data_IF_264576473373
#
_entry.id   IF_264576473373
#
_cell.length_a   1.000
_cell.length_b   1.000
_cell.length_c   1.000
_cell.angle_alpha   90.00
_cell.angle_beta   90.00
_cell.angle_gamma   90.00
#
_symmetry.space_group_name_H-M   'P 1'
#
loop_
_entity.id
_entity.type
_entity.pdbx_description
1 polymer ?
#
# COMPACT_ATOMS: atom_id res chain seq x y z
N UNK A 1 -20.94 4.00 4.24
CA UNK A 1 -20.15 5.20 4.16
C UNK A 1 -19.69 5.24 2.68
N UNK A 2 -20.67 6.24 1.88
CA UNK A 2 -20.43 6.52 0.57
C UNK A 2 -18.80 7.52 0.43
N UNK A 3 -17.73 7.18 0.46
CA UNK A 3 -16.59 8.09 0.22
C UNK A 3 -16.82 8.81 -1.50
N UNK A 4 -17.25 9.87 -0.50
CA UNK A 4 -17.23 10.84 -2.38
C UNK A 4 -15.97 10.93 -2.58
N UNK A 5 -15.30 10.08 -3.86
CA UNK A 5 -14.08 10.46 -4.31
C UNK A 5 -13.89 12.22 -4.81
N UNK A 6 -13.25 12.81 -3.77
CA UNK A 6 -12.94 14.27 -3.86
C UNK A 6 -11.81 14.52 -4.97
N UNK A 7 -11.17 14.69 -6.28
CA UNK A 7 -10.22 14.55 -6.78
C UNK A 7 -8.68 14.68 -5.80
N UNK A 8 -9.04 15.17 -4.59
CA UNK A 8 -7.77 15.33 -3.74
C UNK A 8 -7.80 14.03 -2.71
N UNK A 9 -8.55 13.12 -2.65
CA UNK A 9 -8.64 11.75 -2.42
C UNK A 9 -7.77 10.65 -3.70
N UNK A 10 -7.56 11.07 -5.00
CA UNK A 10 -7.25 10.00 -6.19
C UNK A 10 -5.81 10.57 -6.41
N UNK A 11 -5.26 11.97 -5.46
CA UNK A 11 -4.07 12.82 -5.28
C UNK A 11 -3.12 11.39 -4.79
N UNK A 12 -3.02 10.91 -3.62
CA UNK A 12 -1.83 9.74 -3.31
C UNK A 12 -2.07 8.67 -4.79
N UNK A 13 -2.93 8.37 -5.11
CA UNK A 13 -3.13 7.44 -6.17
C UNK A 13 -2.01 7.54 -7.37
N UNK A 14 -2.66 9.07 -7.97
CA UNK A 14 -2.15 9.27 -9.30
C UNK A 14 -0.18 9.77 -8.92
N UNK A 15 -0.01 10.21 -7.45
CA UNK A 15 0.97 10.34 -6.86
C UNK A 15 2.22 8.78 -7.51
N UNK A 16 1.23 8.03 -6.37
CA UNK A 16 2.17 6.51 -6.34
C UNK A 16 2.57 6.39 -7.67
N UNK A 17 1.66 6.15 -8.71
CA UNK A 17 1.77 6.02 -10.29
C UNK A 17 2.64 6.83 -11.10
N UNK A 18 3.28 7.98 -10.39
CA UNK A 18 3.87 8.69 -10.93
C UNK A 18 5.23 8.67 -10.57
N UNK A 19 5.36 7.86 -9.44
CA UNK A 19 6.75 7.30 -8.61
C UNK A 19 7.01 6.28 -9.00
N UNK A 20 6.38 5.31 -9.49
CA UNK A 20 6.67 3.54 -9.99
C UNK A 20 7.08 4.32 -11.71
N UNK A 21 6.61 5.14 -12.30
CA UNK A 21 6.72 5.37 -13.81
C UNK A 21 8.39 6.64 -13.68
N UNK A 22 8.49 7.31 -12.47
CA UNK A 22 9.58 7.70 -12.55
C UNK A 22 11.18 6.68 -11.76
N UNK A 23 10.68 5.59 -11.15
CA UNK A 23 11.50 4.19 -10.60
C UNK A 23 11.90 3.61 -12.05
N UNK A 24 11.30 3.52 -13.02
CA UNK A 24 11.27 2.83 -14.36
C UNK A 24 12.17 3.47 -15.06
N UNK A 25 12.07 4.44 -15.35
CA UNK A 25 12.76 6.15 -16.30
C UNK A 25 14.39 6.16 -15.06
N UNK A 26 14.09 6.57 -14.06
CA UNK A 26 15.28 6.29 -12.99
C UNK A 26 16.18 4.87 -13.65
N UNK A 27 15.82 3.83 -13.68
CA UNK A 27 16.43 2.59 -13.80
C UNK A 27 16.70 1.71 -12.55
N UNK A 28 15.66 2.57 -11.51
CA UNK A 28 15.60 1.65 -10.35
C UNK A 28 14.22 0.29 -10.48
N UNK A 29 13.73 0.28 -11.31
CA UNK A 29 13.14 -0.88 -11.64
C UNK A 29 13.40 -0.90 -13.06
N UNK A 30 13.66 -2.23 -13.19
CA UNK A 30 13.77 -2.39 -14.91
C UNK A 30 12.25 -2.65 -14.94
N UNK A 31 11.97 -2.66 -16.64
CA UNK A 31 10.67 -3.53 -17.55
C UNK A 31 10.23 -4.38 -16.86
N UNK A 32 11.37 -5.54 -17.03
CA UNK A 32 10.84 -6.93 -15.96
C UNK A 32 10.43 -6.84 -15.44
N UNK A 33 11.11 -5.77 -13.70
CA UNK A 33 10.43 -5.95 -13.17
C UNK A 33 8.94 -5.10 -12.23
N UNK A 34 8.77 -3.86 -13.48
CA UNK A 34 7.47 -3.51 -13.83
C UNK A 34 6.29 -4.79 -14.05
N UNK A 35 6.55 -5.70 -15.12
CA UNK A 35 5.86 -6.82 -15.62
C UNK A 35 5.56 -7.89 -14.16
N UNK A 36 6.66 -7.93 -13.38
CA UNK A 36 6.29 -8.82 -12.36
C UNK A 36 5.03 -8.46 -11.46
N UNK A 37 4.53 -7.66 -11.43
CA UNK A 37 3.10 -7.36 -10.95
C UNK A 37 1.99 -6.24 -11.49
N UNK A 38 0.88 -6.38 -10.98
CA UNK A 38 -0.29 -5.61 -11.53
C UNK A 38 -0.79 -4.45 -10.58
N UNK A 39 -0.76 -3.30 -10.78
CA UNK A 39 -2.13 -2.23 -10.12
C UNK A 39 -2.64 -1.92 -10.55
N UNK A 40 -4.01 -2.44 -9.45
CA UNK A 40 -5.40 -2.70 -9.69
C UNK A 40 -6.05 -1.91 -8.44
N UNK A 41 -7.38 -2.03 -8.57
CA UNK A 41 -8.20 -1.77 -7.36
C UNK A 41 -9.30 -3.35 -7.49
N UNK A 42 -8.80 -4.16 -6.53
CA UNK A 42 -9.05 -5.59 -6.49
C UNK A 42 -10.21 -5.49 -5.37
N UNK A 43 -11.78 -6.16 -5.63
CA UNK A 43 -12.08 -5.97 -4.35
C UNK A 43 -11.95 -7.70 -3.71
N UNK A 44 -11.41 -7.24 -2.48
CA UNK A 44 -11.00 -8.22 -1.84
C UNK A 44 -12.50 -8.73 -0.57
N UNK A 45 -12.77 -10.26 -0.63
CA UNK A 45 -13.93 -10.31 -0.29
C UNK A 45 -12.84 -11.36 1.06
N UNK A 46 -12.60 -12.35 1.23
CA UNK A 46 -12.04 -13.72 1.34
C UNK A 46 -11.11 -13.38 2.72
N UNK A 47 -11.46 -12.07 3.41
CA UNK A 47 -11.04 -12.43 4.65
C UNK A 47 -10.73 -13.09 5.32
N UNK A 48 -9.69 -13.42 6.72
CA UNK A 48 -9.72 -14.44 7.40
C UNK A 48 -10.38 -13.97 8.76
N UNK A 49 -10.01 -14.27 9.49
CA UNK A 49 -10.26 -14.77 11.64
C UNK A 49 -11.43 -13.60 12.12
N UNK A 50 -10.77 -13.13 12.39
CA UNK A 50 -12.14 -11.61 13.30
C UNK A 50 -12.59 -10.91 11.93
N UNK A 51 -11.88 -10.81 10.99
CA UNK A 51 -12.70 -9.87 9.83
C UNK A 51 -13.06 -10.52 8.70
N UNK A 52 -13.47 -12.11 9.12
CA UNK A 52 -14.11 -12.85 8.32
C UNK A 52 -15.79 -12.28 8.08
N UNK A 53 -15.73 -12.49 6.67
CA UNK A 53 -16.98 -11.78 5.81
C UNK A 53 -17.42 -10.14 5.23
N UNK A 54 -15.81 -9.41 5.56
CA UNK A 54 -15.68 -8.17 5.26
C UNK A 54 -15.32 -8.13 3.92
N UNK A 55 -15.84 -7.18 3.50
CA UNK A 55 -15.73 -6.56 2.21
C UNK A 55 -14.53 -4.89 1.32
N UNK A 56 -13.31 -5.32 1.07
CA UNK A 56 -12.65 -3.44 0.98
C UNK A 56 -12.65 -4.36 -0.62
N UNK A 57 -12.44 -2.93 -1.29
CA UNK A 57 -11.38 -2.27 -2.30
C UNK A 57 -10.37 -1.55 -1.99
N UNK A 58 -9.15 -1.44 -2.11
CA UNK A 58 -7.71 -0.49 -1.74
C UNK A 58 -8.02 0.88 -2.58
N UNK A 59 -7.43 1.57 -2.64
CA UNK A 59 -7.46 2.90 -3.12
C UNK A 59 -6.17 2.64 -4.56
N UNK A 60 -5.41 1.61 -4.27
CA UNK A 60 -4.76 1.28 -5.05
C UNK A 60 -4.00 -0.03 -4.97
N UNK A 61 -3.67 -1.03 -5.50
CA UNK A 61 -3.23 -2.18 -4.92
C UNK A 61 -1.80 -2.68 -5.74
N UNK A 62 -0.91 -3.39 -5.42
CA UNK A 62 -0.13 -3.94 -6.46
C UNK A 62 -0.13 -5.48 -5.76
N UNK A 63 -0.05 -6.02 -6.62
CA UNK A 63 -0.57 -7.47 -6.61
C UNK A 63 0.75 -8.40 -7.59
N UNK A 64 1.77 -8.87 -7.11
CA UNK A 64 3.05 -9.67 -7.73
C UNK A 64 2.32 -10.87 -8.69
N UNK A 65 2.65 -10.84 -9.78
CA UNK A 65 2.48 -12.31 -10.49
C UNK A 65 3.15 -13.55 -9.44
N UNK A 66 2.89 -14.54 -9.66
CA UNK A 66 3.43 -15.73 -9.23
C UNK A 66 3.41 -16.99 -9.92
N UNK A 67 4.37 -17.28 -10.97
CA UNK A 67 4.42 -17.88 -11.70
C UNK A 67 3.44 -17.55 -13.45
N UNK A 68 2.92 -16.47 -13.45
CA UNK A 68 2.15 -15.92 -14.14
C UNK A 68 0.92 -15.41 -13.73
N UNK A 69 0.86 -16.02 -12.53
CA UNK A 69 -0.88 -15.64 -11.83
C UNK A 69 -1.00 -14.84 -10.79
N UNK A 70 -1.80 -14.22 -10.84
CA UNK A 70 -2.05 -13.26 -9.22
C UNK A 70 -2.08 -13.87 -8.49
N UNK A 71 -2.24 -13.40 -6.81
CA UNK A 71 -2.30 -14.28 -5.57
C UNK A 71 -3.57 -13.85 -5.47
N UNK A 72 -4.35 -14.20 -4.58
CA UNK A 72 -5.93 -13.66 -3.89
C UNK A 72 -5.79 -12.85 -3.28
N UNK A 73 -4.90 -11.93 -3.18
CA UNK A 73 -4.21 -11.06 -1.96
C UNK A 73 -3.36 -10.20 -2.89
N UNK A 74 -3.56 -8.42 -2.60
CA UNK A 74 -2.21 -7.86 -3.01
C UNK A 74 -1.20 -7.77 -1.77
N UNK A 75 -0.05 -8.07 -2.33
CA UNK A 75 1.13 -7.42 -1.18
C UNK A 75 1.09 -6.12 -1.02
N UNK A 76 0.81 -4.97 -2.00
CA UNK A 76 1.15 -3.77 -1.43
C UNK A 76 -0.19 -3.12 -1.56
N UNK A 77 -0.58 -2.68 -0.71
CA UNK A 77 -2.00 -1.84 -0.65
C UNK A 77 -1.97 -0.53 -0.45
N UNK A 78 -2.26 0.22 -0.87
CA UNK A 78 -2.32 2.31 -0.55
C UNK A 78 -3.62 2.40 -0.57
N UNK A 79 -4.14 2.86 0.99
CA UNK A 79 -5.40 3.48 1.76
C UNK A 79 -4.72 4.64 2.03
N UNK A 80 -6.55 5.83 1.42
CA UNK A 80 -6.22 6.79 1.70
C UNK A 80 -7.20 7.36 2.91
N UNK A 81 -7.23 8.57 3.82
CA UNK A 81 -8.06 9.08 4.47
C UNK A 81 -7.54 10.44 4.63
N UNK A 82 -9.44 10.97 5.91
CA UNK A 82 -8.79 12.35 6.39
C UNK A 82 -8.47 12.28 7.55
N UNK A 83 -8.22 13.10 8.66
CA UNK A 83 -8.44 13.24 9.80
C UNK A 83 -9.31 12.68 10.48
N UNK A 84 -10.41 12.80 9.92
CA UNK A 84 -11.76 12.49 10.58
C UNK A 84 -12.13 11.00 10.74
N UNK A 85 -11.41 10.52 9.53
CA UNK A 85 -11.39 8.87 9.36
C UNK A 85 -11.48 7.99 10.57
N UNK A 86 -10.32 8.14 11.47
CA UNK A 86 -10.25 7.31 12.48
C UNK A 86 -9.61 5.92 12.13
N UNK A 87 -9.71 5.70 10.91
CA UNK A 87 -9.79 3.97 10.82
C UNK A 87 -8.32 3.28 10.03
N UNK A 88 -7.16 4.52 10.32
CA UNK A 88 -6.12 4.04 9.93
C UNK A 88 -5.63 2.67 10.93
N UNK A 89 -6.13 2.27 11.94
CA UNK A 89 -5.70 1.10 12.79
C UNK A 89 -6.00 0.13 12.31
N UNK A 90 -7.40 0.03 12.29
CA UNK A 90 -8.58 -0.88 11.60
C UNK A 90 -8.63 -0.97 10.55
N UNK A 91 -7.92 -0.42 9.27
CA UNK A 91 -7.56 -1.15 8.37
C UNK A 91 -6.24 -1.83 7.72
N UNK A 92 -5.27 -0.87 8.09
CA UNK A 92 -4.00 -1.39 8.11
C UNK A 92 -4.23 -3.67 9.24
N UNK A 93 -5.14 -3.32 10.48
CA UNK A 93 -5.15 -4.70 10.58
C UNK A 93 -5.88 -5.85 9.67
N UNK A 94 -7.08 -4.79 9.26
CA UNK A 94 -7.55 -6.00 8.47
C UNK A 94 -6.84 -6.42 7.35
N UNK A 95 -6.15 -5.41 6.60
CA UNK A 95 -5.52 -5.85 5.26
C UNK A 95 -4.14 -7.07 6.28
N UNK A 96 -3.27 -6.44 6.59
CA UNK A 96 -2.37 -7.29 7.34
C UNK A 96 -3.06 -8.77 8.03
N UNK A 97 -3.66 -8.72 8.95
CA UNK A 97 -4.06 -9.40 10.00
C UNK A 97 -5.03 -10.03 9.36
N UNK A 98 -6.35 -9.54 8.50
CA UNK A 98 -7.06 -10.48 7.72
C UNK A 98 -6.91 -10.86 6.35
N UNK A 99 -5.55 -10.64 5.96
CA UNK A 99 -5.44 -11.88 5.14
C UNK A 99 -3.92 -12.93 4.99
N UNK A 100 -4.17 -12.72 6.79
CA UNK A 100 -3.51 -13.96 7.40
C UNK A 100 -1.38 -13.62 6.83
N UNK A 101 -1.41 -12.13 6.69
CA UNK A 101 0.18 -11.40 6.33
C UNK A 101 0.43 -11.38 4.60
N UNK A 102 -1.00 -12.15 3.50
CA UNK A 102 -0.33 -11.72 2.33
C UNK A 102 -0.05 -10.45 2.12
N UNK A 103 -0.81 -9.32 2.48
CA UNK A 103 -0.58 -8.11 2.15
C UNK A 103 0.71 -7.56 3.12
N UNK A 104 1.55 -7.26 2.53
CA UNK A 104 2.99 -7.02 3.15
C UNK A 104 3.02 -5.55 3.45
N UNK A 105 2.83 -4.93 2.75
CA UNK A 105 2.87 -3.32 3.05
C UNK A 105 1.58 -2.73 2.67
N UNK A 106 0.96 -1.79 4.08
CA UNK A 106 0.06 -0.82 3.70
C UNK A 106 0.45 0.17 3.48
N UNK A 107 0.13 1.17 2.70
CA UNK A 107 0.37 2.82 2.29
C UNK A 107 -0.35 3.25 2.86
N UNK A 108 -0.65 4.48 4.04
CA UNK A 108 -1.70 4.64 4.73
C UNK A 108 -1.47 6.41 4.18
N UNK A 109 -2.04 6.97 3.60
CA UNK A 109 -1.96 8.60 3.16
C UNK A 109 -3.16 9.53 3.97
N UNK A 110 -2.68 9.85 5.08
CA UNK A 110 -3.68 10.98 5.72
C UNK A 110 -3.76 12.23 4.94
N UNK A 111 -4.34 13.02 4.16
CA UNK A 111 -4.57 13.80 4.11
C UNK A 111 -5.60 15.47 4.87
N UNK A 112 -4.92 16.19 5.03
CA UNK A 112 -4.70 17.54 6.17
C UNK A 112 -5.09 19.15 5.24
N UNK A 113 -6.31 19.32 5.25
CA UNK A 113 -6.89 20.49 4.93
C UNK A 113 -5.80 21.56 5.98
N UNK A 114 -5.31 22.34 5.87
CA UNK A 114 -4.85 22.87 6.47
C UNK A 114 -5.79 24.64 5.91
N UNK A 115 -6.28 25.22 7.13
CA UNK A 115 -7.77 26.27 6.38
C UNK A 115 -6.72 27.60 6.63
N UNK A 116 -5.24 27.53 7.25
CA UNK A 116 -4.70 28.90 6.99
C UNK A 116 -3.24 28.76 6.00
N UNK A 117 -3.93 29.51 4.59
CA UNK A 117 -3.52 29.47 3.32
C UNK A 117 -3.58 28.51 1.98
N UNK A 118 -4.76 28.07 2.21
CA UNK A 118 -5.10 27.00 1.26
C UNK A 118 -3.86 26.07 0.76
N UNK A 119 -3.23 25.65 2.03
CA UNK A 119 -2.42 24.46 1.99
C UNK A 119 -2.77 23.40 2.18
N UNK A 120 -2.48 22.16 1.29
CA UNK A 120 -2.76 20.93 1.41
C UNK A 120 -1.52 20.19 2.01
N UNK A 121 -1.37 19.50 3.48
CA UNK A 121 -0.30 19.22 3.82
C UNK A 121 -0.92 17.24 3.70
N UNK A 122 -0.04 16.40 4.33
CA UNK A 122 -0.18 14.81 3.77
C UNK A 122 0.46 14.35 4.92
N UNK A 123 0.54 13.42 5.29
CA UNK A 123 1.47 12.46 6.39
C UNK A 123 1.10 11.06 5.60
N UNK A 124 2.21 10.37 5.32
CA UNK A 124 2.61 8.82 4.60
C UNK A 124 2.69 8.12 5.75
N UNK A 125 2.19 6.98 6.36
CA UNK A 125 2.74 6.02 7.11
C UNK A 125 2.36 4.43 6.48
N UNK A 126 3.69 3.92 6.45
CA UNK A 126 3.59 2.78 6.02
C UNK A 126 3.82 1.49 7.20
N UNK A 127 2.85 0.79 6.83
CA UNK A 127 2.73 -0.38 7.96
C UNK A 127 3.50 -1.51 7.08
N UNK A 128 4.45 -2.50 7.47
CA UNK A 128 5.07 -3.48 7.31
C UNK A 128 4.86 -4.78 7.89
N UNK A 129 4.55 -6.28 7.08
CA UNK A 129 4.28 -7.17 7.82
C UNK A 129 5.31 -8.25 7.69
N UNK A 130 6.22 -8.16 8.97
CA UNK A 130 7.29 -8.87 8.55
C UNK A 130 6.92 -10.69 8.72
N UNK A 131 7.84 -11.96 8.77
CA UNK A 131 7.44 -12.99 8.14
C UNK A 131 7.12 -13.43 9.57
N UNK A 132 7.30 -12.92 10.85
CA UNK A 132 7.22 -13.81 12.05
C UNK A 132 5.87 -13.23 12.39
N UNK A 133 5.41 -12.71 12.00
CA UNK A 133 3.77 -11.87 11.52
C UNK A 133 4.13 -10.39 12.51
N UNK A 134 4.94 -10.02 13.07
CA UNK A 134 5.09 -8.50 13.89
C UNK A 134 4.38 -7.62 12.58
N UNK A 135 4.08 -6.74 12.93
CA UNK A 135 3.90 -5.30 12.46
C UNK A 135 4.77 -3.58 12.62
N UNK A 136 5.39 -3.52 11.89
CA UNK A 136 6.24 -2.39 12.21
C UNK A 136 5.87 -1.33 11.48
N UNK A 137 5.67 0.10 11.98
CA UNK A 137 4.64 1.15 11.37
C UNK A 137 5.88 2.26 11.02
N UNK A 138 6.48 2.60 10.18
CA UNK A 138 7.10 3.82 9.78
C UNK A 138 6.12 5.19 9.67
N UNK A 139 6.14 6.59 10.27
CA UNK A 139 5.59 7.59 10.08
C UNK A 139 6.83 8.36 8.88
N UNK A 140 6.69 8.46 7.87
CA UNK A 140 7.34 9.31 6.87
C UNK A 140 6.87 10.63 6.54
N UNK A 141 6.97 11.67 7.08
CA UNK A 141 6.93 12.90 7.01
C UNK A 141 5.65 14.05 7.31
N UNK A 142 5.85 14.92 7.47
CA UNK A 142 4.83 16.37 7.26
C UNK A 142 5.93 16.99 6.63
N UNK A 143 5.06 17.71 5.44
CA UNK A 143 5.80 18.43 4.54
C UNK A 143 4.81 19.19 4.29
N UNK A 144 5.00 20.90 3.95
CA UNK A 144 4.03 21.64 3.24
C UNK A 144 4.18 21.42 1.86
N UNK A 145 4.67 20.96 1.16
CA UNK A 145 4.59 20.67 -0.10
C UNK A 145 5.31 19.08 -0.82
N UNK A 146 4.36 18.61 -1.56
CA UNK A 146 4.10 17.46 -1.93
C UNK A 146 5.33 16.95 -2.83
N UNK A 147 6.36 16.55 -2.23
CA UNK A 147 7.75 15.72 -3.11
C UNK A 147 8.43 14.70 -2.45
N UNK A 148 7.72 13.83 -1.84
CA UNK A 148 8.14 12.69 -1.14
C UNK A 148 9.69 12.36 -2.05
N UNK A 149 10.57 12.21 -1.81
CA UNK A 149 11.81 12.19 -1.97
C UNK A 149 11.83 9.97 -2.44
N UNK A 150 11.48 10.18 -3.79
CA UNK A 150 11.49 8.86 -4.80
C UNK A 150 12.01 7.68 -4.22
N UNK A 151 13.62 8.15 -3.78
CA UNK A 151 14.95 7.10 -3.55
C UNK A 151 14.29 6.80 -1.95
N UNK A 152 13.55 7.26 -1.16
CA UNK A 152 13.42 7.10 0.24
C UNK A 152 12.21 5.69 0.10
N UNK A 153 11.33 6.08 -0.60
CA UNK A 153 10.07 4.87 -0.18
C UNK A 153 10.32 3.55 -1.26
N UNK A 154 11.40 3.91 -2.14
CA UNK A 154 11.60 2.50 -2.90
C UNK A 154 12.57 1.88 -2.05
N UNK A 155 12.95 1.96 -0.76
CA UNK A 155 13.85 1.26 -0.51
C UNK A 155 13.14 0.47 0.85
N UNK A 156 12.20 1.70 0.64
CA UNK A 156 11.06 1.10 2.02
C UNK A 156 9.93 -0.24 1.77
N UNK A 157 10.08 -0.14 0.11
CA UNK A 157 9.05 -1.18 -0.92
C UNK A 157 9.88 -2.63 -0.97
N UNK A 158 10.90 -1.91 -1.73
CA UNK A 158 11.82 -3.12 -2.24
C UNK A 158 13.00 -3.82 -0.79
N UNK A 159 12.65 -3.39 0.17
CA UNK A 159 13.74 -3.98 1.26
C UNK A 159 12.79 -5.47 1.90
N UNK A 160 11.50 -5.60 1.32
CA UNK A 160 10.96 -6.91 1.38
C UNK A 160 11.48 -8.03 0.92
N UNK A 161 11.91 -9.30 1.64
CA UNK A 161 12.97 -10.27 1.16
C UNK A 161 12.13 -10.87 -0.34
N UNK A 162 13.05 -11.06 -0.95
CA UNK A 162 12.95 -11.53 -1.96
C UNK A 162 11.82 -12.36 -1.64
N UNK A 163 11.02 -12.68 -2.91
CA UNK A 163 9.85 -13.67 -3.08
C UNK A 163 9.89 -15.28 -2.90
N UNK A 164 11.31 -15.45 -3.44
CA UNK A 164 12.10 -16.55 -3.60
C UNK A 164 12.40 -17.59 -2.64
N UNK A 165 11.75 -16.93 -0.98
CA UNK A 165 11.58 -17.43 -0.06
C UNK A 165 10.52 -18.55 0.28
N UNK A 166 9.63 -17.91 -0.30
CA UNK A 166 7.89 -18.60 0.13
C UNK A 166 7.40 -20.04 0.01
N UNK A 167 8.09 -20.51 -0.66
CA UNK A 167 7.88 -22.03 -1.48
C UNK A 167 8.42 -22.85 -0.83
N UNK A 168 9.69 -22.96 0.26
CA UNK A 168 9.89 -23.96 0.99
C UNK A 168 9.17 -24.86 2.40
N UNK A 169 7.86 -24.49 2.74
CA UNK A 169 7.22 -24.89 3.51
C UNK A 169 5.93 -25.18 3.22
N UNK A 170 5.97 -25.83 2.32
CA UNK A 170 4.76 -26.40 2.17
C UNK A 170 4.85 -27.95 0.98
N UNK A 171 5.46 -28.70 1.40
CA UNK A 171 5.78 -30.50 0.75
C UNK A 171 6.10 -31.30 1.99
N UNK A 172 5.05 -31.96 3.23
CA UNK A 172 5.45 -32.74 3.74
C UNK A 172 4.01 -33.07 4.15
#
# INVERSE_FOLDING_TARGET
MVVMPTALYETPVDWLIFEVAAWCVGGFLTLSDRDEFEITLPTVKNFLGRFAGSVKIPDLAFTPFVNGRTGAYPSVVLECGSERSGMHGFDTQLWQEGTAGAVKVVLWVQLLELEIGKQMSATLMICRCHLDGSIEKTLLFRQNRWRIRSSQLMNYLLATPRLDLIQRHTSR
#
